data_IF_064474576105
#
_entry.id   IF_064474576105
#
_cell.length_a   1.000
_cell.length_b   1.000
_cell.length_c   1.000
_cell.angle_alpha   90.00
_cell.angle_beta   90.00
_cell.angle_gamma   90.00
#
_symmetry.space_group_name_H-M   'P 1'
#
loop_
_entity.id
_entity.type
_entity.pdbx_description
1 polymer ?
#
# COMPACT_ATOMS: atom_id res chain seq x y z
N UNK A 1 -1.78 15.26 -12.47
CA UNK A 1 -2.97 16.32 -12.55
C UNK A 1 -3.18 17.53 -11.46
N UNK A 2 -2.42 18.35 -12.79
CA UNK A 2 -2.24 19.98 -12.04
C UNK A 2 -3.07 20.53 -11.78
N UNK A 3 -4.09 21.19 -10.75
CA UNK A 3 -5.06 22.15 -10.55
C UNK A 3 -4.26 23.64 -11.25
N UNK A 4 -5.33 24.06 -11.89
CA UNK A 4 -5.23 25.33 -12.44
C UNK A 4 -5.32 26.81 -11.07
N UNK A 5 -4.51 27.72 -11.23
CA UNK A 5 -4.33 28.90 -10.09
C UNK A 5 -5.89 29.19 -9.86
N UNK A 6 -6.75 29.64 -11.10
CA UNK A 6 -7.59 30.04 -11.19
C UNK A 6 -8.87 29.19 -10.46
N UNK A 7 -8.43 27.76 -10.96
CA UNK A 7 -9.77 26.83 -10.09
C UNK A 7 -9.14 26.36 -8.20
N UNK A 8 -7.93 27.33 -8.01
CA UNK A 8 -7.52 27.32 -6.81
C UNK A 8 -8.27 28.78 -6.01
N UNK A 9 -8.24 29.62 -6.86
CA UNK A 9 -8.79 30.72 -6.27
C UNK A 9 -10.79 30.55 -5.91
N UNK A 10 -11.23 29.83 -7.00
CA UNK A 10 -12.48 29.39 -6.86
C UNK A 10 -12.64 28.33 -5.82
N UNK A 11 -12.03 27.38 -5.38
CA UNK A 11 -11.95 27.23 -4.42
C UNK A 11 -12.27 27.55 -2.51
N UNK A 12 -10.97 28.80 -3.01
CA UNK A 12 -10.96 28.92 -1.79
C UNK A 12 -12.29 29.77 -1.36
N UNK A 13 -13.00 30.49 -2.35
CA UNK A 13 -14.14 31.19 -1.93
C UNK A 13 -15.32 30.74 -1.72
N UNK A 14 -15.45 28.99 -1.82
CA UNK A 14 -16.61 28.30 -1.64
C UNK A 14 -16.67 28.54 -0.38
N UNK A 15 -17.95 28.86 0.18
CA UNK A 15 -18.49 28.87 2.10
C UNK A 15 -18.48 27.81 2.17
N UNK A 16 -17.71 27.17 3.58
CA UNK A 16 -17.97 26.09 4.30
C UNK A 16 -19.53 25.62 4.42
N UNK A 17 -20.27 26.37 4.28
CA UNK A 17 -22.08 26.06 4.34
C UNK A 17 -22.11 25.11 3.38
N UNK A 18 -21.89 25.44 2.31
CA UNK A 18 -21.78 24.93 0.91
C UNK A 18 -21.27 23.94 0.70
N UNK A 19 -20.76 23.29 1.68
CA UNK A 19 -19.90 21.94 2.01
C UNK A 19 -20.92 20.64 2.32
N UNK A 20 -21.96 19.97 1.57
CA UNK A 20 -22.91 18.71 2.27
C UNK A 20 -21.72 18.17 2.81
N UNK A 21 -21.86 17.58 4.19
CA UNK A 21 -21.11 16.41 4.67
C UNK A 21 -22.49 15.15 5.21
N UNK A 22 -23.21 15.35 4.73
CA UNK A 22 -24.28 14.62 5.28
C UNK A 22 -24.07 13.31 5.01
N UNK A 23 -23.79 12.21 3.89
CA UNK A 23 -23.15 11.58 3.47
C UNK A 23 -21.75 10.86 3.72
N UNK A 24 -21.26 11.39 4.65
CA UNK A 24 -20.09 11.05 5.06
C UNK A 24 -20.27 11.19 6.93
N UNK A 25 -20.27 9.79 7.54
CA UNK A 25 -20.19 9.65 8.72
C UNK A 25 -19.25 10.50 9.57
N UNK A 26 -19.48 11.09 10.77
CA UNK A 26 -18.14 11.15 11.80
C UNK A 26 -17.42 10.78 11.87
N UNK A 27 -15.88 10.69 11.68
CA UNK A 27 -14.61 9.66 12.10
C UNK A 27 -14.49 9.69 13.47
N UNK A 28 -15.49 8.97 14.65
CA UNK A 28 -15.74 8.79 15.79
C UNK A 28 -14.15 7.95 16.64
N UNK A 29 -13.81 8.58 17.61
CA UNK A 29 -12.68 7.31 18.26
C UNK A 29 -12.73 6.18 17.74
N UNK A 30 -13.80 5.59 18.50
CA UNK A 30 -14.01 3.75 17.16
C UNK A 30 -13.26 3.41 16.24
N UNK A 31 -13.52 4.48 14.78
CA UNK A 31 -12.91 4.48 13.55
C UNK A 31 -11.54 4.02 13.84
N UNK A 32 -11.19 5.15 14.29
CA UNK A 32 -9.50 5.32 14.89
C UNK A 32 -9.05 3.96 15.63
N UNK A 33 -9.41 3.12 16.73
CA UNK A 33 -9.69 2.31 17.45
C UNK A 33 -9.29 0.71 16.18
N UNK A 34 -10.08 0.70 15.13
CA UNK A 34 -9.37 -0.63 14.30
C UNK A 34 -8.93 0.14 13.33
N UNK A 35 -8.66 1.00 13.21
CA UNK A 35 -8.05 1.55 11.84
C UNK A 35 -6.66 1.16 11.43
N UNK A 36 -6.42 0.15 10.30
CA UNK A 36 -5.18 -0.14 9.99
C UNK A 36 -4.50 0.75 9.33
N UNK A 37 -3.77 0.82 9.55
CA UNK A 37 -2.64 2.13 8.88
C UNK A 37 -1.76 0.95 7.86
N UNK A 38 -2.41 1.52 6.59
CA UNK A 38 -1.72 0.28 5.15
C UNK A 38 -1.01 1.08 4.70
N UNK A 39 0.24 0.98 5.32
CA UNK A 39 1.36 1.78 3.82
C UNK A 39 1.35 1.07 2.77
N UNK A 40 1.08 1.72 1.49
CA UNK A 40 1.04 1.67 0.59
C UNK A 40 1.97 0.73 -0.10
N UNK A 41 2.35 -0.80 -0.28
CA UNK A 41 3.70 -1.11 -0.64
C UNK A 41 3.70 -0.68 -1.84
N UNK A 42 5.12 0.42 -2.37
CA UNK A 42 5.61 0.97 -3.76
C UNK A 42 6.39 -0.74 -4.05
N UNK A 43 5.92 -1.56 -5.17
CA UNK A 43 6.46 -2.56 -5.71
C UNK A 43 7.08 -1.55 -6.46
N UNK A 44 8.78 -2.16 -6.39
CA UNK A 44 10.08 -1.62 -7.39
C UNK A 44 9.81 -2.73 -8.10
N UNK A 45 9.80 -2.36 -9.90
CA UNK A 45 10.38 -2.99 -10.38
C UNK A 45 11.45 -3.52 -10.42
N UNK A 46 12.38 -4.42 -10.37
CA UNK A 46 13.46 -4.86 -10.78
C UNK A 46 13.94 -6.00 -11.14
N UNK A 47 14.94 -6.09 -11.79
CA UNK A 47 15.32 -7.41 -12.06
C UNK A 47 16.66 -8.18 -11.35
N UNK A 48 15.80 -9.35 -11.20
CA UNK A 48 17.06 -10.27 -10.89
C UNK A 48 16.95 -11.43 -10.98
N UNK A 49 18.28 -12.38 -11.26
CA UNK A 49 18.38 -13.51 -11.71
C UNK A 49 17.72 -14.86 -10.91
N UNK A 50 16.71 -15.38 -11.08
CA UNK A 50 16.50 -16.73 -9.91
C UNK A 50 17.69 -18.13 -10.87
N UNK A 51 17.50 -19.18 -10.08
CA UNK A 51 17.97 -20.17 -10.29
C UNK A 51 16.23 -20.84 -11.15
N UNK A 52 16.86 -21.82 -12.57
CA UNK A 52 15.74 -22.26 -13.16
C UNK A 52 14.74 -23.05 -12.46
N UNK A 53 15.58 -24.01 -11.78
CA UNK A 53 14.95 -25.18 -10.83
C UNK A 53 13.65 -23.93 -9.76
N UNK A 54 13.68 -23.21 -9.28
CA UNK A 54 13.41 -22.48 -8.49
C UNK A 54 11.84 -21.54 -9.11
N UNK A 55 12.27 -21.12 -10.37
CA UNK A 55 11.51 -20.61 -11.01
C UNK A 55 10.36 -21.42 -11.71
N UNK A 56 11.05 -22.75 -12.16
CA UNK A 56 9.59 -23.86 -12.37
C UNK A 56 8.78 -24.31 -11.73
N UNK A 57 9.47 -24.45 -10.38
CA UNK A 57 8.76 -24.35 -8.93
C UNK A 57 7.39 -23.51 -8.73
N UNK A 58 8.10 -22.48 -8.68
CA UNK A 58 7.03 -21.35 -8.39
C UNK A 58 5.70 -21.42 -9.45
N UNK A 59 6.54 -21.61 -11.49
CA UNK A 59 5.59 -21.71 -12.71
C UNK A 59 4.59 -22.60 -12.24
N UNK A 60 4.62 -23.82 -11.47
CA UNK A 60 4.26 -24.56 -11.30
C UNK A 60 3.10 -24.90 -10.30
N UNK A 61 3.16 -23.94 -9.73
CA UNK A 61 2.12 -23.39 -8.52
C UNK A 61 0.79 -22.53 -9.00
N UNK A 62 1.22 -21.57 -10.59
CA UNK A 62 0.07 -21.45 -11.53
C UNK A 62 0.17 -19.88 -11.61
N UNK A 63 -0.80 -19.21 -11.79
CA UNK A 63 -0.98 -17.58 -12.34
C UNK A 63 -0.94 -17.11 -10.91
N UNK A 64 0.65 -16.07 -11.06
CA UNK A 64 0.73 -15.22 -9.98
C UNK A 64 2.36 -15.66 -9.09
N UNK A 65 3.27 -16.71 -9.57
CA UNK A 65 4.29 -17.17 -8.88
C UNK A 65 5.16 -15.64 -8.79
N UNK A 66 5.30 -14.65 -9.42
CA UNK A 66 6.00 -13.58 -9.03
C UNK A 66 5.91 -12.59 -7.64
N UNK A 67 3.71 -13.10 -7.16
CA UNK A 67 3.62 -12.77 -6.27
C UNK A 67 3.90 -13.85 -4.69
N UNK A 68 3.95 -14.77 -5.33
CA UNK A 68 4.43 -15.93 -4.00
C UNK A 68 5.99 -15.90 -4.00
N UNK A 69 6.71 -15.43 -4.79
CA UNK A 69 8.24 -15.50 -4.84
C UNK A 69 8.34 -13.85 -3.81
N UNK A 70 7.73 -13.15 -3.94
CA UNK A 70 7.72 -11.45 -3.33
C UNK A 70 6.80 -11.99 -1.76
N UNK A 71 6.52 -12.95 -1.73
CA UNK A 71 5.96 -13.15 -0.13
C UNK A 71 7.01 -13.97 0.91
N UNK A 72 7.33 -15.04 -0.16
CA UNK A 72 8.53 -15.95 0.48
C UNK A 72 9.84 -14.52 0.77
N UNK A 73 9.97 -14.18 0.30
CA UNK A 73 11.41 -13.12 0.28
C UNK A 73 11.09 -11.62 1.47
N UNK A 74 9.87 -11.41 1.57
CA UNK A 74 8.92 -10.92 2.61
C UNK A 74 9.55 -11.69 4.42
N UNK A 75 9.04 -12.95 3.89
CA UNK A 75 8.79 -13.36 4.95
C UNK A 75 10.22 -13.91 5.63
N UNK A 76 10.94 -13.69 5.26
CA UNK A 76 12.53 -14.32 5.19
C UNK A 76 13.19 -12.80 5.67
N UNK A 77 12.75 -12.13 5.02
CA UNK A 77 13.50 -10.34 5.73
C UNK A 77 12.77 -10.03 6.81
N UNK A 78 11.34 -10.49 7.44
CA UNK A 78 10.68 -9.95 8.38
C UNK A 78 11.62 -11.26 9.64
N UNK A 79 11.44 -12.60 8.91
CA UNK A 79 12.11 -12.93 10.10
C UNK A 79 13.93 -12.74 10.72
N UNK A 80 14.38 -12.57 9.38
CA UNK A 80 15.82 -11.77 10.10
C UNK A 80 15.79 -10.85 10.49
N UNK A 81 14.61 -9.78 10.50
CA UNK A 81 15.11 -8.35 10.76
C UNK A 81 14.74 -8.28 12.40
N UNK A 82 13.44 -9.63 12.68
CA UNK A 82 13.30 -10.05 13.70
C UNK A 82 14.53 -10.58 14.56
N UNK A 83 15.12 -11.66 13.93
CA UNK A 83 16.15 -11.95 14.70
C UNK A 83 16.92 -11.08 15.16
N UNK A 84 17.64 -9.43 14.26
CA UNK A 84 18.34 -8.65 14.47
C UNK A 84 17.84 -7.62 15.30
N UNK A 85 16.66 -7.31 16.00
CA UNK A 85 16.36 -6.85 17.01
C UNK A 85 16.08 -7.45 18.22
N UNK A 86 16.58 -8.47 18.20
CA UNK A 86 16.53 -9.14 19.65
C UNK A 86 18.00 -9.68 20.12
N UNK A 87 18.97 -9.24 19.20
CA UNK A 87 20.38 -8.93 19.93
C UNK A 87 20.68 -7.78 20.33
#
# INVERSE_FOLDING_TARGET
MNISRKRLEEIENIPDSAIDTSDIPELDDRFWENAKIVKPITKKLISIHLDSDILEWFKSQGKGYQSSINNVLRTYVNHQKNQENNS
#
